data_IF_869394213207
#
_entry.id   IF_869394213207
#
_cell.length_a   1.000
_cell.length_b   1.000
_cell.length_c   1.000
_cell.angle_alpha   90.00
_cell.angle_beta   90.00
_cell.angle_gamma   90.00
#
_symmetry.space_group_name_H-M   'P 1'
#
loop_
_entity.id
_entity.type
_entity.pdbx_description
1 polymer ?
#
# COMPACT_ATOMS: atom_id res chain seq x y z
N UNK A 1 19.34 5.55 -23.92
CA UNK A 1 19.05 4.42 -23.43
C UNK A 1 18.07 4.63 -21.94
N UNK A 2 16.83 3.73 -22.08
CA UNK A 2 15.81 4.08 -21.31
C UNK A 2 16.47 2.07 -20.39
N UNK A 3 17.44 2.48 -19.29
CA UNK A 3 17.46 1.11 -18.47
C UNK A 3 16.31 0.37 -18.28
N UNK A 4 16.34 -1.08 -18.32
CA UNK A 4 15.09 -1.66 -17.98
C UNK A 4 15.28 -1.83 -16.60
N UNK A 5 14.46 -1.11 -15.79
CA UNK A 5 14.59 -0.82 -14.04
C UNK A 5 13.53 -2.25 -13.92
N UNK A 6 14.32 -3.35 -13.58
CA UNK A 6 13.18 -4.61 -12.95
C UNK A 6 12.81 -4.46 -12.01
N UNK A 7 11.85 -5.59 -11.53
CA UNK A 7 10.90 -5.66 -10.71
C UNK A 7 12.23 -6.08 -8.91
N UNK A 8 13.56 -6.35 -9.02
CA UNK A 8 14.43 -6.76 -8.56
C UNK A 8 15.25 -5.34 -7.64
N UNK A 9 15.79 -4.63 -9.06
CA UNK A 9 16.06 -3.19 -8.89
C UNK A 9 15.04 -2.31 -7.70
N UNK A 10 14.14 -2.58 -8.25
CA UNK A 10 12.98 -1.54 -7.49
C UNK A 10 12.75 -2.03 -6.26
N UNK A 11 13.16 -3.62 -5.96
CA UNK A 11 13.19 -4.17 -4.52
C UNK A 11 14.12 -3.44 -3.79
N UNK A 12 15.21 -3.47 -4.48
CA UNK A 12 16.66 -3.26 -3.54
C UNK A 12 16.74 -1.73 -3.86
N UNK A 13 15.88 -1.02 -4.47
CA UNK A 13 15.93 0.49 -3.76
C UNK A 13 14.88 0.71 -2.58
N UNK A 14 13.86 0.22 -2.68
CA UNK A 14 12.95 0.17 -1.81
C UNK A 14 13.77 -0.27 -0.63
N UNK A 15 14.30 -1.11 0.23
CA UNK A 15 14.96 -1.27 1.61
C UNK A 15 16.00 -0.41 1.54
N UNK A 16 16.93 -0.06 0.45
CA UNK A 16 18.03 0.91 0.43
C UNK A 16 17.22 2.30 1.43
N UNK A 17 16.29 2.44 0.53
CA UNK A 17 15.52 4.15 1.29
C UNK A 17 15.13 3.58 2.58
N UNK A 18 14.66 2.50 3.08
CA UNK A 18 14.21 2.14 4.79
C UNK A 18 15.58 2.49 5.48
N UNK A 19 16.70 1.88 4.90
CA UNK A 19 17.69 2.41 5.46
C UNK A 19 18.08 3.47 5.44
N UNK A 20 18.10 4.66 4.57
CA UNK A 20 18.67 5.57 4.73
C UNK A 20 17.30 6.69 5.43
N UNK A 21 15.73 6.48 5.98
CA UNK A 21 15.04 6.77 6.58
C UNK A 21 15.40 6.57 8.08
N UNK A 22 16.16 5.47 8.05
CA UNK A 22 16.50 5.15 9.96
C UNK A 22 17.71 5.71 10.25
N UNK A 23 19.00 5.97 9.17
CA UNK A 23 20.02 6.95 9.50
C UNK A 23 19.83 7.93 8.94
N UNK A 24 18.76 8.91 8.87
CA UNK A 24 18.28 9.81 9.24
C UNK A 24 17.72 10.00 10.26
N UNK A 25 16.92 9.53 10.62
CA UNK A 25 16.13 9.50 12.27
C UNK A 25 17.29 9.76 13.86
N UNK A 26 18.18 8.06 12.76
CA UNK A 26 19.07 8.24 13.97
C UNK A 26 20.28 9.23 14.28
N UNK A 27 20.02 10.00 13.30
CA UNK A 27 21.23 11.44 12.83
C UNK A 27 20.24 12.38 12.72
N UNK A 28 19.43 12.68 13.77
CA UNK A 28 18.30 13.65 13.76
C UNK A 28 18.88 14.91 13.62
N UNK A 29 19.67 15.13 15.24
CA UNK A 29 19.76 16.76 14.97
C UNK A 29 21.05 17.09 14.08
N UNK A 30 21.15 16.12 13.01
CA UNK A 30 22.20 16.95 11.72
C UNK A 30 21.23 16.59 10.17
N UNK A 31 20.68 16.27 10.98
CA UNK A 31 19.26 15.53 9.30
C UNK A 31 18.59 16.79 8.96
N UNK A 32 18.49 17.65 8.15
CA UNK A 32 17.11 18.33 7.95
C UNK A 32 16.38 17.73 7.65
N UNK A 33 16.41 16.20 6.96
CA UNK A 33 14.99 15.55 6.58
C UNK A 33 14.71 15.40 7.61
N UNK A 34 15.12 14.72 8.95
CA UNK A 34 14.78 13.83 9.78
C UNK A 34 13.97 15.07 10.62
N UNK A 35 14.61 16.29 11.08
CA UNK A 35 13.92 17.64 11.91
C UNK A 35 12.52 18.06 10.66
N UNK A 36 12.53 18.25 9.33
CA UNK A 36 11.39 18.20 9.15
C UNK A 36 9.95 16.97 8.78
N UNK A 37 10.92 16.02 9.31
CA UNK A 37 10.08 14.73 9.51
C UNK A 37 9.41 14.61 11.06
N UNK A 38 10.31 15.34 11.84
CA UNK A 38 9.70 15.28 13.30
C UNK A 38 8.54 16.45 13.37
N UNK A 39 8.88 17.71 12.42
CA UNK A 39 7.79 18.60 12.49
C UNK A 39 6.41 17.79 11.65
N UNK A 40 6.51 17.36 11.07
CA UNK A 40 5.36 16.70 10.17
C UNK A 40 4.42 15.55 10.90
N UNK A 41 5.38 15.11 12.13
CA UNK A 41 4.98 14.40 13.73
C UNK A 41 3.75 15.19 14.28
N UNK A 42 4.01 16.35 14.25
CA UNK A 42 3.90 17.27 15.35
C UNK A 42 4.85 17.54 16.50
N UNK A 43 6.04 16.73 16.49
CA UNK A 43 6.99 16.57 17.60
C UNK A 43 8.27 18.26 17.65
N UNK A 44 7.88 18.87 18.48
CA UNK A 44 8.69 20.23 19.09
C UNK A 44 10.05 19.59 19.15
N UNK A 45 11.13 20.00 18.64
CA UNK A 45 12.33 19.55 18.84
C UNK A 45 13.30 19.81 19.77
N UNK A 46 12.81 21.12 20.18
CA UNK A 46 13.36 21.33 21.12
C UNK A 46 12.95 20.40 22.72
N UNK A 47 12.16 19.69 22.66
CA UNK A 47 11.56 18.93 23.88
C UNK A 47 12.38 17.43 23.76
N UNK A 48 12.50 16.84 22.48
CA UNK A 48 13.12 15.88 22.38
C UNK A 48 14.66 15.31 23.20
N UNK A 49 14.61 14.49 24.11
CA UNK A 49 15.75 13.86 24.72
C UNK A 49 16.49 12.91 23.49
N UNK A 50 15.68 12.20 22.85
CA UNK A 50 16.24 11.11 21.73
C UNK A 50 15.33 10.34 21.15
N UNK A 51 16.13 10.41 20.10
CA UNK A 51 15.36 9.93 18.95
C UNK A 51 16.42 8.48 18.96
N UNK A 52 15.39 7.24 18.61
CA UNK A 52 16.29 6.37 17.48
C UNK A 52 15.12 5.09 16.43
N UNK A 53 15.74 5.01 15.65
CA UNK A 53 14.70 4.20 14.23
C UNK A 53 15.57 3.03 14.21
N UNK A 54 14.14 1.91 14.28
CA UNK A 54 14.88 0.39 13.34
C UNK A 54 13.84 0.33 12.00
N UNK A 55 14.35 -0.65 11.45
CA UNK A 55 13.62 -1.26 10.33
C UNK A 55 12.88 -2.55 11.03
N UNK A 56 11.35 -2.20 10.68
CA UNK A 56 10.94 -3.77 11.40
C UNK A 56 10.37 -4.48 10.05
N UNK A 57 10.55 -5.84 9.89
CA UNK A 57 10.65 -6.82 8.16
C UNK A 57 9.17 -7.35 8.68
N UNK A 58 8.50 -7.88 7.36
CA UNK A 58 6.82 -8.63 7.23
C UNK A 58 5.87 -7.32 7.97
N UNK A 59 6.23 -6.74 8.42
CA UNK A 59 4.86 -5.91 9.04
C UNK A 59 4.10 -4.69 7.85
N UNK A 60 3.45 -4.29 8.48
CA UNK A 60 2.36 -2.77 8.00
C UNK A 60 3.89 -1.94 7.73
N UNK A 61 4.17 -1.52 9.06
CA UNK A 61 5.36 -0.57 9.23
C UNK A 61 6.87 -1.34 9.28
N UNK A 62 7.38 -0.42 8.31
CA UNK A 62 8.38 -0.31 7.56
C UNK A 62 9.80 0.29 8.71
N UNK A 63 9.34 1.25 9.49
CA UNK A 63 10.64 2.12 10.13
C UNK A 63 9.99 2.02 11.82
N UNK A 64 10.25 1.84 12.18
CA UNK A 64 9.78 2.19 14.02
C UNK A 64 10.77 3.17 14.54
N UNK A 65 10.13 4.77 14.55
CA UNK A 65 10.97 5.58 15.67
C UNK A 65 10.69 5.32 17.44
N UNK A 66 11.20 5.41 17.81
CA UNK A 66 10.94 5.92 19.08
C UNK A 66 11.29 7.40 19.56
N UNK A 67 10.59 7.85 20.06
CA UNK A 67 11.17 9.52 20.42
C UNK A 67 10.85 10.02 21.71
N UNK A 68 12.28 10.20 22.66
CA UNK A 68 12.21 10.88 24.02
C UNK A 68 11.49 12.01 24.16
N UNK A 69 10.52 12.56 25.31
CA UNK A 69 10.22 13.41 25.57
C UNK A 69 9.51 13.55 26.78
N UNK A 70 9.97 13.97 27.93
CA UNK A 70 9.99 14.17 29.00
C UNK A 70 10.07 13.16 29.99
N UNK A 71 11.07 12.55 29.34
CA UNK A 71 11.23 10.90 30.46
C UNK A 71 10.51 10.05 29.52
N UNK A 72 9.21 10.24 28.98
CA UNK A 72 8.40 9.05 28.03
C UNK A 72 8.69 8.64 26.63
N UNK A 73 9.08 7.64 26.20
CA UNK A 73 8.79 7.37 24.86
C UNK A 73 7.62 6.94 24.45
N UNK A 74 8.01 7.37 22.60
CA UNK A 74 6.38 7.33 22.58
C UNK A 74 6.99 6.79 21.10
N UNK A 75 6.58 5.41 20.47
CA UNK A 75 6.91 4.70 19.17
C UNK A 75 5.87 5.38 18.33
N UNK A 76 6.95 5.38 16.90
CA UNK A 76 6.10 5.79 15.63
C UNK A 76 6.10 5.14 14.61
N UNK A 77 4.93 4.34 14.99
CA UNK A 77 4.78 3.21 13.37
C UNK A 77 5.03 3.87 11.92
N UNK A 78 6.04 3.99 10.88
CA UNK A 78 6.02 4.66 9.89
C UNK A 78 6.19 3.54 8.96
N UNK A 79 5.17 3.71 7.88
CA UNK A 79 5.42 2.74 6.56
C UNK A 79 6.15 4.04 5.17
N UNK A 80 7.05 3.57 4.49
CA UNK A 80 7.78 4.31 3.86
C UNK A 80 7.58 3.76 2.50
N UNK A 81 7.09 4.79 1.45
CA UNK A 81 6.66 4.64 0.23
C UNK A 81 7.65 5.61 -0.47
N UNK A 82 8.68 4.74 -1.47
CA UNK A 82 8.93 5.66 -2.52
C UNK A 82 8.43 5.91 -3.55
N UNK A 83 8.69 6.92 -4.40
CA UNK A 83 8.07 7.38 -5.63
C UNK A 83 9.52 7.73 -6.57
N UNK A 84 9.87 6.53 -7.51
CA UNK A 84 10.61 6.89 -8.43
C UNK A 84 10.50 7.65 -9.82
N UNK A 85 9.12 7.62 -10.35
CA UNK A 85 8.50 7.85 -11.34
C UNK A 85 7.50 8.82 -11.49
N UNK A 86 6.84 9.49 -11.87
CA UNK A 86 5.60 10.57 -11.81
C UNK A 86 4.63 9.92 -12.06
N UNK A 87 4.14 9.71 -11.45
CA UNK A 87 2.55 8.61 -11.41
C UNK A 87 2.42 6.97 -11.58
N UNK A 88 3.51 6.67 -10.62
CA UNK A 88 4.00 5.21 -10.40
C UNK A 88 2.89 4.88 -9.07
N UNK A 89 2.52 3.08 -9.36
CA UNK A 89 1.85 2.50 -8.88
C UNK A 89 2.97 1.69 -7.60
N UNK A 90 2.56 2.04 -6.11
CA UNK A 90 3.01 0.94 -5.04
C UNK A 90 1.89 -0.16 -5.31
N UNK A 91 2.94 -1.37 -4.33
CA UNK A 91 2.04 -2.55 -4.01
C UNK A 91 2.16 -2.14 -2.28
N UNK A 92 0.84 -2.39 -2.12
CA UNK A 92 -0.29 -1.87 -0.79
C UNK A 92 -0.25 -3.28 -0.14
N UNK A 93 -0.68 -4.15 -0.73
CA UNK A 93 -0.96 -5.75 0.17
C UNK A 93 -1.35 -6.79 -1.32
N UNK A 94 -1.56 -8.03 -0.81
CA UNK A 94 -1.08 -8.81 -1.74
C UNK A 94 -1.17 -10.24 -0.89
N UNK A 95 -2.07 -11.20 -1.31
CA UNK A 95 -2.27 -12.31 -0.98
C UNK A 95 -3.29 -13.25 -1.74
N UNK A 96 -4.00 -14.91 -1.49
CA UNK A 96 -4.55 -15.18 -2.07
C UNK A 96 -5.85 -15.15 -1.29
N UNK A 97 -6.97 -15.37 -2.46
CA UNK A 97 -8.34 -14.78 -2.33
C UNK A 97 -9.07 -15.30 -1.41
N UNK A 98 -8.76 -16.50 -0.82
CA UNK A 98 -9.25 -16.86 0.85
C UNK A 98 -8.45 -16.57 2.05
N UNK A 99 -7.34 -15.95 1.58
CA UNK A 99 -6.87 -14.88 3.09
C UNK A 99 -7.86 -13.81 3.12
N UNK A 100 -8.20 -13.11 2.13
CA UNK A 100 -8.81 -12.09 2.17
C UNK A 100 -10.62 -12.22 2.94
N UNK A 101 -10.84 -13.50 2.20
CA UNK A 101 -12.08 -14.22 2.58
C UNK A 101 -12.30 -14.25 4.28
N UNK A 102 -11.03 -14.85 4.91
CA UNK A 102 -10.77 -14.83 6.28
C UNK A 102 -10.70 -13.37 6.75
N UNK A 103 -10.54 -12.42 6.34
CA UNK A 103 -10.37 -11.24 7.12
C UNK A 103 -11.83 -10.61 6.85
N UNK A 104 -12.02 -10.79 5.63
CA UNK A 104 -13.62 -9.99 5.56
C UNK A 104 -15.01 -10.74 5.36
N UNK A 105 -14.77 -11.74 4.93
CA UNK A 105 -15.90 -12.64 5.86
C UNK A 105 -16.92 -12.34 4.18
N UNK A 106 -16.25 -11.87 3.03
CA UNK A 106 -17.63 -11.91 2.00
C UNK A 106 -18.20 -13.05 1.66
N UNK A 107 -19.51 -12.41 0.81
CA UNK A 107 -20.28 -13.93 0.81
C UNK A 107 -19.90 -14.57 -0.90
N UNK A 108 -20.13 -15.89 -0.64
CA UNK A 108 -19.71 -16.96 -1.81
C UNK A 108 -19.81 -16.57 -3.18
N UNK A 109 -20.64 -15.80 -3.63
CA UNK A 109 -20.55 -15.04 -4.93
C UNK A 109 -19.40 -14.19 -5.05
N UNK A 110 -18.74 -13.66 -4.10
CA UNK A 110 -17.63 -12.65 -4.11
C UNK A 110 -16.29 -13.28 -4.59
N UNK A 111 -16.69 -14.60 -3.06
CA UNK A 111 -15.23 -16.00 -3.08
C UNK A 111 -15.00 -15.99 -4.82
N UNK A 112 -16.08 -16.89 -5.12
CA UNK A 112 -16.11 -17.12 -6.71
C UNK A 112 -15.63 -16.12 -7.59
N UNK A 113 -16.54 -14.71 -7.48
CA UNK A 113 -15.97 -13.46 -8.55
C UNK A 113 -14.39 -13.41 -8.38
N UNK A 114 -13.68 -13.03 -7.63
CA UNK A 114 -12.42 -12.64 -6.86
C UNK A 114 -11.47 -13.86 -7.59
N UNK A 115 -11.87 -14.94 -7.24
CA UNK A 115 -11.18 -16.18 -7.85
C UNK A 115 -11.03 -16.32 -8.88
N UNK A 116 -12.03 -16.37 -10.23
CA UNK A 116 -12.19 -16.31 -11.44
C UNK A 116 -11.35 -15.02 -12.00
N UNK A 117 -11.81 -13.51 -11.26
CA UNK A 117 -11.04 -12.59 -11.45
C UNK A 117 -9.16 -13.10 -11.20
N UNK A 118 -8.73 -13.45 -10.13
CA UNK A 118 -7.38 -13.61 -10.38
C UNK A 118 -6.94 -14.71 -10.72
N UNK A 119 -7.66 -15.46 -11.62
CA UNK A 119 -7.28 -17.11 -12.09
C UNK A 119 -6.91 -18.11 -11.32
N UNK A 120 -7.26 -18.24 -9.87
CA UNK A 120 -7.29 -19.50 -9.26
C UNK A 120 -8.20 -20.30 -9.51
N UNK A 121 -9.34 -19.40 -10.56
CA UNK A 121 -10.35 -20.73 -10.89
C UNK A 121 -9.97 -20.10 -12.53
N UNK A 122 -10.01 -21.10 -13.58
CA UNK A 122 -9.98 -20.88 -14.75
C UNK A 122 -11.24 -20.65 -15.68
N UNK A 123 -11.12 -20.09 -16.89
CA UNK A 123 -12.22 -19.84 -17.43
C UNK A 123 -12.48 -21.14 -18.00
N UNK A 124 -14.35 -22.15 -18.17
CA UNK A 124 -14.63 -22.88 -18.53
C UNK A 124 -14.65 -22.60 -20.14
N UNK A 125 -14.80 -21.55 -20.43
CA UNK A 125 -15.34 -21.02 -22.02
C UNK A 125 -14.01 -20.08 -22.67
N UNK A 126 -14.49 -19.78 -23.84
CA UNK A 126 -13.45 -18.82 -24.35
C UNK A 126 -13.60 -17.45 -23.68
N UNK A 127 -12.89 -16.79 -23.32
CA UNK A 127 -12.44 -15.27 -22.65
C UNK A 127 -11.54 -14.51 -23.19
N UNK A 128 -10.90 -13.09 -22.70
CA UNK A 128 -10.24 -12.40 -23.40
C UNK A 128 -8.69 -13.08 -22.61
N UNK A 129 -8.77 -13.47 -21.96
CA UNK A 129 -7.58 -14.37 -21.26
C UNK A 129 -7.71 -15.90 -20.52
N UNK A 130 -7.38 -16.52 -21.28
CA UNK A 130 -7.36 -18.09 -20.96
C UNK A 130 -6.99 -18.19 -19.72
N UNK A 131 -6.41 -17.56 -18.89
CA UNK A 131 -6.13 -17.79 -17.30
C UNK A 131 -7.00 -17.44 -16.26
N UNK A 132 -7.83 -16.27 -17.01
CA UNK A 132 -8.55 -15.60 -15.63
C UNK A 132 -9.78 -14.98 -16.24
N UNK A 133 -10.77 -14.33 -16.00
CA UNK A 133 -11.83 -13.73 -16.20
C UNK A 133 -11.93 -12.02 -15.62
N UNK A 134 -12.06 -11.26 -16.29
CA UNK A 134 -12.04 -9.87 -16.29
C UNK A 134 -13.09 -9.79 -15.66
N UNK A 135 -13.44 -8.30 -14.72
CA UNK A 135 -14.51 -7.97 -14.34
C UNK A 135 -16.29 -8.07 -15.25
N UNK A 136 -15.92 -7.76 -16.53
CA UNK A 136 -16.73 -7.23 -17.50
C UNK A 136 -17.12 -8.64 -18.23
N UNK A 137 -16.19 -9.97 -17.55
CA UNK A 137 -16.45 -11.25 -18.17
C UNK A 137 -17.28 -12.09 -17.17
N UNK A 138 -17.69 -11.13 -16.29
CA UNK A 138 -18.53 -12.21 -14.79
C UNK A 138 -19.80 -12.23 -15.29
N UNK A 139 -20.34 -13.20 -14.03
CA UNK A 139 -21.86 -13.30 -14.24
C UNK A 139 -22.60 -11.95 -13.57
N UNK A 140 -23.56 -11.00 -14.23
CA UNK A 140 -24.10 -9.96 -13.58
C UNK A 140 -24.48 -9.92 -11.98
N UNK A 141 -24.83 -10.63 -11.35
CA UNK A 141 -25.16 -11.21 -10.09
C UNK A 141 -23.27 -11.03 -9.46
N UNK A 142 -22.50 -11.67 -9.81
CA UNK A 142 -21.19 -11.84 -9.14
C UNK A 142 -20.49 -10.37 -9.13
N UNK A 143 -21.16 -9.67 -9.99
CA UNK A 143 -20.34 -8.05 -10.21
C UNK A 143 -20.86 -7.51 -9.17
N UNK A 144 -22.48 -7.54 -9.44
CA UNK A 144 -23.28 -6.57 -8.61
C UNK A 144 -23.04 -6.84 -7.32
N UNK A 145 -22.84 -8.08 -6.29
CA UNK A 145 -22.69 -8.34 -5.41
C UNK A 145 -21.51 -7.91 -4.70
N UNK A 146 -20.06 -8.01 -5.74
CA UNK A 146 -18.96 -7.84 -5.56
C UNK A 146 -18.36 -5.79 -5.22
N UNK A 147 -18.87 -5.24 -6.16
CA UNK A 147 -20.03 -3.96 -6.05
C UNK A 147 -20.02 -3.46 -5.17
N UNK A 148 -21.53 -3.83 -4.39
CA UNK A 148 -22.16 -3.59 -3.31
C UNK A 148 -20.65 -3.96 -2.13
N UNK A 149 -20.50 -5.25 -1.93
CA UNK A 149 -19.76 -5.84 -0.93
C UNK A 149 -18.37 -4.53 -0.39
N UNK A 150 -17.62 -3.99 -1.73
CA UNK A 150 -16.32 -3.04 -1.19
C UNK A 150 -17.05 -1.71 -1.42
N UNK A 151 -17.67 -1.63 -1.89
CA UNK A 151 -18.88 -0.06 -1.38
C UNK A 151 -19.59 0.02 0.07
N UNK A 152 -19.99 -0.98 0.79
CA UNK A 152 -20.63 -0.98 1.76
C UNK A 152 -19.21 -1.18 2.66
N UNK A 153 -18.13 -1.77 2.65
CA UNK A 153 -17.01 -1.60 3.06
C UNK A 153 -15.88 -1.48 3.21
N UNK A 154 -15.69 -0.11 2.13
CA UNK A 154 -14.77 0.74 1.76
C UNK A 154 -13.56 0.93 2.77
N UNK A 155 -14.04 1.62 3.66
CA UNK A 155 -13.15 2.00 4.55
C UNK A 155 -12.50 1.40 5.58
N UNK A 156 -13.02 0.03 5.78
CA UNK A 156 -12.42 -1.20 6.50
C UNK A 156 -11.81 -1.77 5.63
N UNK A 157 -11.79 -2.10 4.25
CA UNK A 157 -11.02 -2.69 3.47
C UNK A 157 -9.61 -1.44 3.20
N UNK A 158 -9.95 -0.48 2.85
CA UNK A 158 -9.07 0.74 2.49
C UNK A 158 -8.12 0.31 4.10
N UNK A 159 -8.50 0.42 5.14
CA UNK A 159 -7.68 0.37 6.48
C UNK A 159 -7.05 -0.96 6.73
N UNK A 160 -7.67 -1.99 6.49
CA UNK A 160 -6.68 -3.18 6.49
C UNK A 160 -5.97 -3.27 5.64
N UNK A 161 -5.93 -2.91 4.42
CA UNK A 161 -4.61 -3.34 3.39
C UNK A 161 -3.92 -2.03 3.76
N UNK A 162 -4.14 -0.58 4.33
CA UNK A 162 -2.79 0.31 4.00
C UNK A 162 -1.87 0.17 5.64
N UNK A 163 -3.37 0.13 6.56
CA UNK A 163 -2.73 -0.23 7.75
C UNK A 163 -2.34 -1.16 8.77
N UNK A 164 -3.19 -2.05 8.49
CA UNK A 164 -2.99 -3.36 9.10
C UNK A 164 -3.70 -3.71 10.07
N UNK A 165 -3.07 -4.10 11.79
CA UNK A 165 -3.49 -4.37 12.98
C UNK A 165 -2.96 -4.74 13.84
N UNK A 166 -2.85 -5.11 15.48
CA UNK A 166 -1.57 -5.17 15.93
C UNK A 166 -1.11 -3.96 16.63
N UNK A 167 0.38 -4.20 17.35
CA UNK A 167 1.34 -3.12 17.77
C UNK A 167 2.22 -3.11 16.23
N UNK A 168 1.94 -3.43 14.96
CA UNK A 168 3.01 -3.47 14.48
C UNK A 168 2.22 -2.59 13.00
N UNK A 169 0.68 -1.99 13.45
CA UNK A 169 0.08 -1.23 12.49
C UNK A 169 0.78 -0.07 12.28
N UNK A 170 0.71 0.29 10.63
CA UNK A 170 0.99 1.66 10.93
C UNK A 170 0.22 2.73 11.18
N UNK A 171 0.72 2.97 11.44
CA UNK A 171 0.30 4.65 12.13
C UNK A 171 0.27 5.96 11.17
N UNK A 172 1.82 6.38 10.53
CA UNK A 172 2.36 7.01 9.80
C UNK A 172 2.07 6.57 8.22
N UNK A 173 2.27 7.21 7.14
CA UNK A 173 2.93 7.00 6.11
C UNK A 173 3.78 8.03 5.61
N UNK A 174 5.32 8.01 5.31
CA UNK A 174 6.26 8.74 5.07
C UNK A 174 6.61 8.60 3.52
N UNK A 175 6.21 9.55 2.45
CA UNK A 175 6.15 9.82 1.18
C UNK A 175 7.62 10.21 0.89
N UNK A 176 8.59 9.76 -0.19
CA UNK A 176 9.80 10.00 -0.46
C UNK A 176 10.02 9.74 -1.55
N UNK A 177 9.59 10.97 -2.24
CA UNK A 177 9.28 11.05 -3.93
C UNK A 177 10.71 12.13 -4.09
N UNK A 178 11.28 10.69 -5.26
CA UNK A 178 12.24 11.11 -6.13
C UNK A 178 12.38 11.33 -7.77
N UNK A 179 10.92 11.20 -8.12
CA UNK A 179 10.86 11.22 -9.65
C UNK A 179 10.95 12.75 -10.51
N UNK A 180 11.43 13.94 -9.70
CA UNK A 180 11.56 15.07 -10.03
C UNK A 180 12.98 15.56 -9.65
N UNK A 181 13.36 16.83 -10.11
CA UNK A 181 14.87 17.36 -10.01
C UNK A 181 15.10 17.93 -8.18
N UNK A 182 14.27 17.80 -7.55
CA UNK A 182 13.89 18.14 -5.95
C UNK A 182 13.64 16.86 -5.15
N UNK A 183 14.10 16.42 -4.66
CA UNK A 183 13.30 15.58 -3.25
C UNK A 183 12.14 16.22 -2.66
N UNK A 184 11.02 15.79 -2.47
CA UNK A 184 9.57 16.10 -1.75
C UNK A 184 9.88 15.02 -0.91
N UNK A 185 9.43 15.16 0.22
CA UNK A 185 9.24 14.21 1.30
C UNK A 185 7.90 14.72 2.00
N UNK A 186 6.99 14.05 2.70
CA UNK A 186 5.52 14.01 3.82
C UNK A 186 5.16 13.04 4.50
N UNK A 187 5.49 13.39 5.82
CA UNK A 187 4.94 12.24 6.70
C UNK A 187 2.98 12.63 6.74
N UNK A 188 2.47 11.50 6.71
CA UNK A 188 0.89 11.81 7.06
C UNK A 188 1.23 10.56 8.15
N UNK A 189 -0.62 10.93 9.12
CA UNK A 189 -1.44 10.52 9.78
C UNK A 189 -1.72 9.12 8.92
N UNK A 190 -1.94 7.95 9.50
CA UNK A 190 -2.62 6.68 8.87
C UNK A 190 -4.23 7.33 8.59
N UNK A 191 -4.50 7.60 9.17
CA UNK A 191 -6.14 8.26 9.17
C UNK A 191 -6.37 9.32 8.42
N UNK A 192 -5.14 9.95 7.86
CA UNK A 192 -5.12 11.09 6.77
C UNK A 192 -5.29 10.49 5.42
N UNK A 193 -4.03 8.99 5.61
CA UNK A 193 -3.61 8.77 4.28
C UNK A 193 -5.35 8.20 4.11
N UNK A 194 -5.86 7.13 4.78
CA UNK A 194 -7.37 6.76 4.57
C UNK A 194 -8.39 7.16 3.85
N UNK A 195 -8.38 9.11 4.41
CA UNK A 195 -9.16 9.65 3.67
C UNK A 195 -8.86 10.22 2.74
N UNK A 196 -7.74 10.38 2.34
CA UNK A 196 -7.74 10.90 0.86
C UNK A 196 -7.32 9.47 -0.20
N UNK A 197 -7.46 8.56 0.70
CA UNK A 197 -7.29 7.08 -0.45
C UNK A 197 -8.81 6.64 -0.47
N UNK A 198 -9.56 7.22 0.41
CA UNK A 198 -10.88 6.76 0.31
C UNK A 198 -11.69 7.16 -0.79
N UNK A 199 -10.97 8.14 -1.42
CA UNK A 199 -12.36 9.53 -2.13
C UNK A 199 -12.49 8.81 -3.30
N UNK A 200 -13.56 8.94 -3.85
CA UNK A 200 -14.20 8.20 -4.87
C UNK A 200 -14.98 6.98 -4.35
N UNK A 201 -15.85 6.43 -5.68
CA UNK A 201 -16.60 5.12 -5.54
C UNK A 201 -15.88 4.30 -5.91
N UNK A 202 -16.62 2.96 -5.69
CA UNK A 202 -15.88 1.72 -6.01
C UNK A 202 -16.66 1.78 -7.46
N UNK A 203 -15.75 1.47 -8.77
CA UNK A 203 -16.03 1.24 -9.99
C UNK A 203 -15.41 0.38 -10.56
N UNK A 204 -15.67 -0.49 -11.36
CA UNK A 204 -15.16 -1.17 -12.23
C UNK A 204 -14.00 0.18 -13.55
N UNK A 205 -12.75 -0.62 -13.52
CA UNK A 205 -12.04 0.41 -14.29
C UNK A 205 -12.18 -0.10 -16.07
N UNK A 206 -11.89 1.05 -17.07
CA UNK A 206 -11.49 0.60 -18.58
C UNK A 206 -11.26 -0.70 -18.69
N UNK A 207 -9.79 -1.20 -18.28
CA UNK A 207 -9.57 -2.89 -18.42
C UNK A 207 -9.40 -3.21 -17.45
N UNK A 208 -11.13 -3.56 -16.81
CA UNK A 208 -11.56 -4.61 -16.55
C UNK A 208 -10.78 -5.34 -14.98
N UNK A 209 -9.98 -4.01 -14.04
CA UNK A 209 -10.04 -4.55 -13.08
C UNK A 209 -10.69 -3.67 -12.27
N UNK A 210 -10.76 -3.75 -10.88
CA UNK A 210 -11.68 -2.76 -9.65
C UNK A 210 -10.81 -1.81 -9.12
N UNK A 211 -11.43 -0.36 -9.14
CA UNK A 211 -11.16 0.40 -8.15
C UNK A 211 -12.07 0.82 -7.43
N UNK A 212 -10.89 1.13 -5.63
CA UNK A 212 -11.89 1.29 -4.52
C UNK A 212 -11.49 2.45 -3.85
N UNK A 213 -11.89 3.62 -4.46
CA UNK A 213 -11.83 5.50 -4.34
C UNK A 213 -10.66 5.11 -5.38
N UNK A 214 -9.60 5.30 -4.70
CA UNK A 214 -7.60 5.83 -4.91
C UNK A 214 -6.99 4.29 -5.23
N UNK A 215 -7.47 3.31 -4.46
CA UNK A 215 -6.88 2.13 -4.45
C UNK A 215 -7.25 1.08 -6.06
N UNK A 216 -6.50 0.61 -6.42
CA UNK A 216 -6.62 -0.10 -7.68
C UNK A 216 -6.80 -1.55 -7.23
N UNK A 217 -7.32 -2.66 -7.29
CA UNK A 217 -7.55 -3.96 -7.39
C UNK A 217 -6.93 -4.57 -8.59
N UNK A 218 -6.24 -5.59 -8.65
CA UNK A 218 -5.84 -6.13 -9.87
C UNK A 218 -5.29 -7.66 -9.69
N UNK A 219 -5.53 -8.63 -10.76
CA UNK A 219 -4.25 -9.72 -10.49
C UNK A 219 -3.27 -9.26 -10.57
N UNK A 220 -2.64 -10.28 -9.42
CA UNK A 220 -0.91 -9.71 -9.37
C UNK A 220 -0.20 -9.73 -10.69
N UNK A 221 -0.29 -11.12 -11.43
CA UNK A 221 0.28 -10.77 -12.80
C UNK A 221 1.94 -11.26 -12.76
N UNK A 222 2.32 -11.69 -13.68
CA UNK A 222 3.85 -11.85 -13.88
C UNK A 222 4.34 -12.66 -13.01
N UNK A 223 5.58 -12.36 -12.14
CA UNK A 223 6.20 -13.99 -11.92
C UNK A 223 6.75 -15.21 -12.17
N UNK A 224 6.77 -15.07 -13.45
CA UNK A 224 7.56 -15.93 -14.51
C UNK A 224 6.17 -17.17 -14.70
N UNK A 225 5.26 -17.20 -14.53
CA UNK A 225 4.05 -17.84 -14.75
C UNK A 225 4.00 -18.81 -12.85
N UNK A 226 4.56 -18.43 -12.19
CA UNK A 226 4.25 -19.26 -10.92
C UNK A 226 2.95 -18.86 -10.43
N UNK A 227 2.56 -20.13 -9.56
CA UNK A 227 1.07 -19.84 -9.12
C UNK A 227 0.82 -18.08 -8.30
N UNK A 228 1.89 -17.59 -7.60
CA UNK A 228 1.95 -16.69 -7.47
C UNK A 228 1.30 -15.24 -7.88
N UNK A 229 1.63 -15.69 -9.53
CA UNK A 229 0.70 -14.46 -9.99
C UNK A 229 -1.05 -14.45 -10.15
N UNK A 230 -1.30 -15.37 -9.59
CA UNK A 230 -3.17 -15.45 -9.13
C UNK A 230 -3.35 -15.03 -7.92
N UNK A 231 -2.06 -14.11 -6.86
CA UNK A 231 -2.90 -13.73 -5.98
C UNK A 231 -3.41 -12.18 -6.42
N UNK A 232 -4.33 -12.06 -5.71
CA UNK A 232 -5.41 -10.46 -5.24
C UNK A 232 -4.26 -9.58 -4.80
N UNK A 233 -4.27 -8.15 -5.62
CA UNK A 233 -3.05 -7.56 -5.63
C UNK A 233 -3.90 -5.65 -5.43
N UNK A 234 -3.24 -4.87 -4.32
CA UNK A 234 -3.90 -4.06 -4.73
C UNK A 234 -2.36 -2.97 -4.58
N UNK A 235 -2.65 -2.02 -5.75
CA UNK A 235 -1.63 -0.68 -5.83
C UNK A 235 -2.67 0.52 -5.41
N UNK A 236 -1.65 1.60 -5.11
CA UNK A 236 -1.72 2.83 -5.02
C UNK A 236 -0.91 3.88 -5.35
N UNK A 237 -1.21 5.20 -5.83
CA UNK A 237 -0.51 6.20 -5.85
C UNK A 237 0.36 6.71 -4.86
N UNK A 238 1.39 6.71 -4.86
CA UNK A 238 2.24 7.23 -2.84
C UNK A 238 2.03 8.76 -3.44
N UNK A 239 1.69 9.48 -4.48
CA UNK A 239 1.77 10.52 -4.63
C UNK A 239 0.59 11.75 -4.30
N UNK A 240 -0.31 10.97 -4.43
CA UNK A 240 -1.86 11.21 -3.76
C UNK A 240 -1.31 12.09 -2.18
N UNK A 241 -0.38 11.41 -1.32
CA UNK A 241 -0.05 11.49 -0.07
C UNK A 241 0.76 13.10 0.16
N UNK A 242 0.96 13.29 -1.24
CA UNK A 242 1.70 14.95 -1.14
C UNK A 242 0.53 16.11 -1.16
N UNK A 243 -0.37 15.69 -0.49
CA UNK A 243 -1.34 17.22 -0.18
C UNK A 243 -1.09 18.03 0.80
#
# INVERSE_FOLDING_TARGET
MKENITGSSIARSGFKNEDDVVGHFNNWKNSTLAKKWLEDLNVQQENIESVSAKRIHKEKTDVLVNIKICGFSNPFNIQVKLVSIKKGFNQVDKRWVDDYHRLWNFPSPVLTALKKFTGEIRPLSKSKDHRRLFFDELERHELELTLRFFESNKIKVISDILAGSGPMAARFVLVIDKSGNNLNTKILSIKKAISIISEGPVVQSPRGSLKIGKISMQRKGGDGGKPSANMLQFKENPQDFLV
#
